data_IF_298409650012
#
_entry.id   IF_298409650012
#
_cell.length_a   1.000
_cell.length_b   1.000
_cell.length_c   1.000
_cell.angle_alpha   90.00
_cell.angle_beta   90.00
_cell.angle_gamma   90.00
#
_symmetry.space_group_name_H-M   'P 1'
#
loop_
_entity.id
_entity.type
_entity.pdbx_description
1 polymer ?
#
# COMPACT_ATOMS: atom_id res chain seq x y z
N UNK A 1 -7.70 8.14 -23.85
CA UNK A 1 -7.61 8.01 -25.15
C UNK A 1 -6.65 8.45 -25.69
N UNK A 2 -5.70 9.44 -24.91
CA UNK A 2 -5.00 10.11 -25.81
C UNK A 2 -3.37 9.47 -25.73
N UNK A 3 -3.42 8.51 -24.75
CA UNK A 3 -2.34 7.69 -25.12
C UNK A 3 -2.58 6.25 -24.86
N UNK A 4 -1.62 5.64 -25.80
CA UNK A 4 -2.07 4.02 -25.26
C UNK A 4 -1.60 2.86 -24.64
N UNK A 5 -0.67 3.67 -23.33
CA UNK A 5 -0.29 3.15 -21.95
C UNK A 5 -1.87 2.97 -20.79
N UNK A 6 -1.18 1.20 -20.70
CA UNK A 6 -2.05 1.00 -19.63
C UNK A 6 -1.85 1.97 -18.37
N UNK A 7 -3.12 2.08 -17.57
CA UNK A 7 -3.23 3.25 -16.41
C UNK A 7 -3.72 2.71 -15.55
N UNK A 8 -3.41 2.76 -14.42
CA UNK A 8 -4.02 2.81 -13.06
C UNK A 8 -4.00 4.07 -12.25
N UNK A 9 -5.31 4.20 -12.00
CA UNK A 9 -5.70 5.56 -10.86
C UNK A 9 -5.12 4.77 -9.63
N UNK A 10 -5.08 6.23 -8.90
CA UNK A 10 -5.15 6.35 -7.32
C UNK A 10 -5.97 7.46 -6.84
N UNK A 11 -7.10 6.34 -5.71
CA UNK A 11 -7.71 7.57 -5.50
C UNK A 11 -7.62 7.25 -4.03
N UNK A 12 -6.73 8.33 -3.62
CA UNK A 12 -5.94 8.46 -2.04
C UNK A 12 -6.29 9.93 -1.69
N UNK A 13 -8.20 10.05 -1.07
CA UNK A 13 -8.34 11.14 -0.69
C UNK A 13 -7.86 12.03 0.83
N UNK A 14 -7.14 11.49 1.34
CA UNK A 14 -6.20 12.16 3.07
C UNK A 14 -5.34 12.84 1.90
N UNK A 15 -4.82 13.09 0.54
CA UNK A 15 -3.71 14.05 0.26
C UNK A 15 -4.40 14.85 -0.99
N UNK A 16 -5.14 14.06 -1.82
CA UNK A 16 -5.74 15.01 -2.84
C UNK A 16 -7.33 16.09 -2.40
N UNK A 17 -7.71 15.60 -1.25
CA UNK A 17 -8.69 15.99 -0.41
C UNK A 17 -10.28 15.50 -1.31
N UNK A 18 -9.98 14.87 -2.22
CA UNK A 18 -11.24 14.15 -3.18
C UNK A 18 -10.91 12.63 -3.06
N UNK A 19 -12.19 12.21 -2.70
CA UNK A 19 -12.44 10.82 -2.84
C UNK A 19 -13.25 10.21 -4.30
N UNK A 20 -12.54 9.42 -5.19
CA UNK A 20 -12.91 9.07 -6.16
C UNK A 20 -14.14 7.89 -5.80
N UNK A 21 -15.21 7.56 -5.72
CA UNK A 21 -16.47 7.25 -5.41
C UNK A 21 -16.38 6.00 -6.33
N UNK A 22 -17.18 4.86 -5.96
CA UNK A 22 -17.40 3.49 -6.52
C UNK A 22 -18.22 3.88 -8.34
N UNK A 23 -19.18 4.60 -8.43
CA UNK A 23 -19.77 4.96 -9.14
C UNK A 23 -18.89 5.80 -10.32
N UNK A 24 -17.83 6.74 -9.79
CA UNK A 24 -16.71 6.92 -10.54
C UNK A 24 -15.64 6.08 -11.24
N UNK A 25 -15.64 5.33 -10.59
CA UNK A 25 -14.08 4.12 -11.20
C UNK A 25 -15.30 3.31 -11.94
N UNK A 26 -16.70 3.07 -11.61
CA UNK A 26 -17.33 1.93 -12.86
C UNK A 26 -18.05 3.09 -14.03
N UNK A 27 -17.62 4.54 -14.22
CA UNK A 27 -17.43 4.79 -15.77
C UNK A 27 -16.70 4.56 -16.44
N UNK A 28 -15.45 4.43 -15.23
CA UNK A 28 -13.74 4.28 -16.20
C UNK A 28 -13.13 3.37 -16.60
N UNK A 29 -14.31 2.30 -15.16
CA UNK A 29 -13.89 0.93 -16.06
C UNK A 29 -14.11 0.52 -17.23
N UNK A 30 -14.60 1.19 -18.07
CA UNK A 30 -15.00 0.96 -19.69
C UNK A 30 -13.96 1.03 -20.69
N UNK A 31 -13.32 1.64 -19.85
CA UNK A 31 -12.10 2.81 -20.83
C UNK A 31 -11.02 1.89 -21.20
N UNK A 32 -10.52 0.62 -22.09
CA UNK A 32 -9.89 0.16 -22.18
C UNK A 32 -8.31 0.23 -21.64
N UNK A 33 -7.87 1.86 -21.76
CA UNK A 33 -6.84 1.89 -21.18
C UNK A 33 -6.52 2.16 -19.68
N UNK A 34 -7.47 1.89 -18.81
CA UNK A 34 -7.74 1.87 -17.54
C UNK A 34 -7.93 0.52 -16.83
N UNK A 35 -6.68 -0.06 -16.18
CA UNK A 35 -6.71 -1.26 -16.42
C UNK A 35 -6.77 -1.98 -14.79
N UNK A 36 -7.00 -0.77 -13.82
CA UNK A 36 -6.54 -0.73 -12.19
C UNK A 36 -6.84 0.56 -11.29
N UNK A 37 -7.07 0.06 -10.27
CA UNK A 37 -7.32 1.60 -9.09
C UNK A 37 -6.59 0.39 -7.78
N UNK A 38 -4.89 1.88 -7.40
CA UNK A 38 -4.86 1.72 -6.38
C UNK A 38 -5.54 2.70 -5.44
N UNK A 39 -6.13 1.90 -4.35
CA UNK A 39 -7.67 1.92 -3.45
C UNK A 39 -7.15 2.51 -1.89
N UNK A 40 -7.03 3.67 -1.95
CA UNK A 40 -5.73 4.05 -0.82
C UNK A 40 -7.15 4.98 0.13
N UNK A 41 -7.94 5.18 -0.10
CA UNK A 41 -9.21 5.31 1.11
C UNK A 41 -9.44 5.36 2.01
N UNK A 42 -8.64 4.11 2.51
CA UNK A 42 -8.88 3.36 3.75
C UNK A 42 -10.27 2.05 4.05
N UNK A 43 -11.04 2.63 3.16
CA UNK A 43 -12.31 1.78 2.84
C UNK A 43 -12.44 0.60 2.73
N UNK A 44 -12.60 -0.58 2.81
CA UNK A 44 -12.50 -2.02 2.36
C UNK A 44 -14.04 -1.85 1.66
N UNK A 45 -15.53 -1.48 2.83
CA UNK A 45 -16.10 -1.60 1.56
C UNK A 45 -16.51 -0.64 0.25
N UNK A 46 -15.51 0.01 0.20
CA UNK A 46 -15.54 0.69 -1.51
C UNK A 46 -14.79 0.02 -2.13
N UNK A 47 -13.25 -0.49 -1.72
CA UNK A 47 -12.89 -1.93 -2.38
C UNK A 47 -13.76 -2.61 -3.02
N UNK A 48 -15.02 -2.93 -2.12
CA UNK A 48 -15.48 -4.48 -2.08
C UNK A 48 -16.85 -4.05 -3.58
N UNK A 49 -16.56 -2.67 -3.31
CA UNK A 49 -18.11 -1.98 -4.32
C UNK A 49 -17.53 -1.72 -5.69
N UNK A 50 -16.40 -1.47 -5.52
CA UNK A 50 -15.17 -1.27 -6.70
C UNK A 50 -15.22 -2.95 -7.40
N UNK A 51 -14.90 -3.43 -6.43
CA UNK A 51 -14.77 -5.09 -7.22
C UNK A 51 -15.77 -5.88 -7.51
N UNK A 52 -16.94 -5.63 -6.97
CA UNK A 52 -17.99 -5.85 -7.56
C UNK A 52 -18.84 -5.60 -8.57
N UNK A 53 -18.49 -4.03 -8.86
CA UNK A 53 -19.30 -3.40 -10.27
C UNK A 53 -18.48 -3.06 -11.03
N UNK A 54 -16.61 -3.62 -11.05
CA UNK A 54 -16.03 -3.50 -12.26
C UNK A 54 -15.91 -4.69 -12.48
N UNK A 55 -15.91 -5.68 -11.64
CA UNK A 55 -15.69 -7.07 -12.21
C UNK A 55 -14.09 -7.51 -12.64
N UNK A 56 -13.76 -8.25 -13.83
CA UNK A 56 -12.43 -8.41 -14.03
C UNK A 56 -12.05 -7.39 -14.91
N UNK A 57 -12.96 -6.23 -15.25
CA UNK A 57 -12.51 -5.08 -16.08
C UNK A 57 -11.44 -4.22 -15.66
N UNK A 58 -11.26 -4.59 -13.60
CA UNK A 58 -10.28 -3.28 -13.44
C UNK A 58 -9.55 -3.96 -12.13
N UNK A 59 -7.96 -4.07 -12.08
CA UNK A 59 -7.52 -4.68 -10.80
C UNK A 59 -7.86 -3.91 -9.76
N UNK A 60 -7.89 -4.22 -9.02
CA UNK A 60 -8.52 -3.65 -7.55
C UNK A 60 -6.79 -3.60 -7.05
N UNK A 61 -5.62 -2.70 -6.40
CA UNK A 61 -4.73 -2.64 -5.38
C UNK A 61 -4.92 -1.99 -4.05
N UNK A 62 -4.45 -2.52 -3.07
CA UNK A 62 -4.56 -1.77 -1.75
C UNK A 62 -4.09 -0.89 -1.96
N UNK A 63 -4.14 0.50 -1.79
CA UNK A 63 -3.28 1.56 -1.13
C UNK A 63 -2.16 1.31 0.31
N UNK A 64 -2.32 0.90 0.63
CA UNK A 64 -2.39 0.65 2.32
C UNK A 64 -1.97 -1.02 2.80
N UNK A 65 -0.73 -0.73 3.24
CA UNK A 65 0.13 -2.15 3.69
C UNK A 65 -0.88 -3.22 4.84
N UNK A 66 -1.75 -2.47 5.62
CA UNK A 66 -2.34 -2.97 6.58
C UNK A 66 -3.88 -3.71 5.88
N UNK A 67 -4.02 -2.78 5.22
CA UNK A 67 -5.59 -3.26 4.59
C UNK A 67 -5.58 -3.98 3.24
N UNK A 68 -4.15 -4.41 3.39
CA UNK A 68 -3.47 -5.71 1.93
C UNK A 68 -4.81 -7.21 2.18
N UNK A 69 -4.54 -7.66 2.76
CA UNK A 69 -5.36 -8.59 3.00
C UNK A 69 -6.81 -8.90 3.40
N UNK A 70 -7.13 -7.45 4.57
CA UNK A 70 -8.68 -7.37 3.79
C UNK A 70 -9.33 -7.11 2.98
N UNK A 71 -8.40 -5.84 1.95
CA UNK A 71 -8.93 -6.09 0.20
C UNK A 71 -9.09 -7.04 -0.55
N UNK A 72 -8.03 -7.77 0.00
CA UNK A 72 -7.64 -9.43 -0.75
C UNK A 72 -8.82 -10.37 -0.69
N UNK A 73 -9.26 -9.82 0.91
CA UNK A 73 -10.77 -10.78 0.96
C UNK A 73 -12.00 -10.39 0.01
N UNK A 74 -12.26 -8.84 -0.63
CA UNK A 74 -13.39 -9.07 -1.00
C UNK A 74 -12.88 -8.72 -2.49
N UNK A 75 -12.04 -9.24 -3.04
CA UNK A 75 -12.15 -9.34 -4.51
C UNK A 75 -10.25 -8.46 -5.01
N UNK A 76 -10.03 -7.46 -4.45
CA UNK A 76 -8.23 -6.98 -4.51
C UNK A 76 -7.16 -8.00 -5.22
N UNK A 77 -6.31 -7.96 -5.58
CA UNK A 77 -5.61 -8.77 -5.93
C UNK A 77 -4.43 -8.24 -5.90
N UNK A 78 -3.76 -7.67 -4.87
CA UNK A 78 -2.46 -7.31 -4.25
C UNK A 78 -2.51 -5.89 -3.60
N UNK A 79 -1.27 -5.20 -3.26
CA UNK A 79 -0.96 -4.06 -2.69
C UNK A 79 -0.08 -3.18 -3.82
N UNK A 80 -0.32 -1.83 -3.94
CA UNK A 80 1.06 -1.07 -3.95
C UNK A 80 1.43 -0.70 -3.12
N UNK A 81 2.73 -0.88 -1.95
CA UNK A 81 3.23 -1.53 -0.84
C UNK A 81 4.23 0.07 -0.58
N UNK A 82 3.92 0.15 0.42
CA UNK A 82 5.23 1.02 1.35
C UNK A 82 6.56 0.07 2.20
N UNK A 83 5.70 -0.86 2.58
CA UNK A 83 6.73 -1.78 3.37
C UNK A 83 7.41 -2.32 2.06
N UNK A 84 7.10 -2.70 0.91
CA UNK A 84 7.86 -3.60 0.14
C UNK A 84 9.39 -2.90 -0.60
N UNK A 85 9.44 -1.81 -0.24
CA UNK A 85 10.57 -0.54 -0.36
C UNK A 85 11.63 -1.13 0.54
N UNK A 86 11.38 -2.19 2.18
CA UNK A 86 12.01 -2.47 2.95
C UNK A 86 12.13 -3.69 2.71
N UNK A 87 11.10 -5.06 3.14
CA UNK A 87 11.10 -6.30 3.08
C UNK A 87 10.55 -6.39 1.63
N UNK A 88 10.49 -6.33 0.61
CA UNK A 88 9.74 -7.05 -0.35
C UNK A 88 9.90 -8.37 -0.55
N UNK A 89 10.75 -9.34 0.02
CA UNK A 89 10.95 -11.05 0.27
C UNK A 89 9.74 -11.28 1.39
N UNK A 90 9.50 -10.39 2.26
CA UNK A 90 8.47 -11.13 3.13
C UNK A 90 6.99 -10.24 2.77
N UNK A 91 6.62 -9.28 1.43
CA UNK A 91 4.97 -8.80 1.19
C UNK A 91 4.80 -9.71 0.05
N UNK A 92 6.00 -9.99 -0.88
CA UNK A 92 5.50 -10.23 -1.94
C UNK A 92 4.89 -12.04 -1.55
N UNK A 93 5.61 -12.53 -0.58
CA UNK A 93 4.70 -14.19 0.40
C UNK A 93 3.54 -14.40 0.63
N UNK A 94 3.12 -13.16 1.55
CA UNK A 94 1.67 -12.46 1.65
C UNK A 94 0.87 -12.46 0.60
N UNK A 95 1.11 -12.09 -0.06
CA UNK A 95 0.06 -11.98 -1.34
C UNK A 95 0.00 -13.40 -2.18
N UNK A 96 1.20 -13.76 -2.20
CA UNK A 96 1.34 -15.53 -3.15
C UNK A 96 0.81 -15.96 -2.16
N UNK A 97 0.43 -16.49 -0.79
CA UNK A 97 -0.21 -17.07 -0.27
C UNK A 97 -1.18 -17.25 0.03
N UNK A 98 -1.85 -15.51 -0.07
CA UNK A 98 -3.66 -15.58 -0.34
C UNK A 98 -4.15 -16.17 -1.68
N UNK A 99 -3.58 -15.69 -2.21
CA UNK A 99 -3.55 -15.65 -4.26
C UNK A 99 -3.80 -17.81 -4.38
N UNK A 100 -2.63 -18.17 -3.44
CA UNK A 100 -2.47 -19.54 -3.18
C UNK A 100 -3.53 -20.99 -2.37
N UNK A 101 -4.48 -19.91 -1.97
CA UNK A 101 -5.44 -20.30 -0.74
C UNK A 101 -4.85 -20.58 0.49
N UNK A 102 -3.47 -20.47 0.94
CA UNK A 102 -2.92 -20.57 2.04
C UNK A 102 -3.39 -19.00 3.10
N UNK A 103 -5.00 -18.99 3.44
CA UNK A 103 -5.05 -18.01 4.31
C UNK A 103 -4.40 -17.68 5.90
N UNK A 104 -4.20 -18.92 6.07
CA UNK A 104 -3.54 -19.04 7.79
C UNK A 104 -2.28 -18.77 7.25
N UNK A 105 -0.74 -18.87 6.54
CA UNK A 105 0.32 -18.52 5.92
C UNK A 105 -0.21 -16.91 5.86
N UNK A 106 -0.83 -16.36 5.07
CA UNK A 106 -1.27 -15.03 4.72
C UNK A 106 -1.37 -14.41 5.98
N UNK A 107 -2.47 -14.71 6.98
CA UNK A 107 -2.49 -13.61 7.73
C UNK A 107 -0.93 -14.20 8.75
N UNK A 108 -0.58 -15.00 9.26
CA UNK A 108 0.58 -15.06 10.18
C UNK A 108 1.86 -13.97 9.72
N UNK A 109 1.96 -14.22 8.08
CA UNK A 109 2.78 -13.02 7.36
C UNK A 109 2.09 -11.84 8.15
N UNK A 110 1.21 -11.32 7.70
CA UNK A 110 0.49 -10.01 8.01
C UNK A 110 0.37 -9.76 9.22
N UNK A 111 0.26 -10.35 9.99
CA UNK A 111 0.47 -10.25 11.64
C UNK A 111 2.07 -10.22 12.01
N UNK A 112 3.06 -10.41 11.63
CA UNK A 112 4.44 -10.32 11.69
C UNK A 112 4.82 -8.86 10.73
N UNK A 113 4.27 -8.22 9.85
CA UNK A 113 4.57 -7.47 9.06
C UNK A 113 3.87 -6.12 9.49
N UNK A 114 2.83 -6.86 10.60
CA UNK A 114 2.07 -5.23 10.81
C UNK A 114 2.35 -4.28 11.92
N UNK A 115 3.66 -4.71 12.77
CA UNK A 115 4.49 -3.08 13.23
C UNK A 115 5.19 -2.84 12.48
N UNK A 116 5.48 -3.12 11.04
CA UNK A 116 6.23 -2.29 10.20
C UNK A 116 5.37 -1.51 9.31
N UNK A 117 3.70 -2.06 9.22
CA UNK A 117 3.03 -0.97 8.54
C UNK A 117 2.71 0.17 9.29
N UNK A 118 2.60 -0.15 10.57
CA UNK A 118 2.05 1.07 11.60
C UNK A 118 3.88 2.20 11.69
N UNK A 119 4.80 1.47 11.90
CA UNK A 119 6.01 2.46 12.10
C UNK A 119 6.36 2.77 10.71
N UNK A 120 6.12 2.79 9.20
CA UNK A 120 6.43 3.66 8.32
C UNK A 120 5.21 4.70 8.52
N UNK A 121 4.17 4.55 8.95
CA UNK A 121 3.19 5.55 9.11
C UNK A 121 3.07 6.28 9.86
N UNK A 122 3.87 6.50 11.28
CA UNK A 122 4.45 7.47 12.15
C UNK A 122 4.13 9.31 11.95
N UNK A 123 4.61 8.88 10.41
CA UNK A 123 4.62 10.22 9.83
C UNK A 123 4.28 10.26 8.59
N UNK A 124 4.19 11.54 7.70
CA UNK A 124 3.65 11.20 6.16
C UNK A 124 4.89 10.68 5.62
N UNK A 125 4.34 9.42 4.53
CA UNK A 125 5.50 9.23 3.56
C UNK A 125 5.41 10.11 2.85
N UNK A 126 6.51 10.18 2.42
CA UNK A 126 8.01 9.24 2.12
C UNK A 126 8.91 9.01 3.95
N UNK A 127 8.96 10.26 4.49
CA UNK A 127 9.38 10.50 5.59
C UNK A 127 9.97 9.27 6.50
N UNK A 128 9.09 8.12 6.92
CA UNK A 128 9.80 7.51 7.67
C UNK A 128 10.53 6.30 6.47
N UNK A 129 9.85 5.97 5.68
CA UNK A 129 9.89 4.69 4.86
C UNK A 129 11.94 5.21 4.25
N UNK A 130 12.01 5.95 4.28
CA UNK A 130 13.43 6.68 3.49
C UNK A 130 14.65 6.70 5.10
N UNK A 131 13.72 7.47 5.92
CA UNK A 131 14.48 7.54 7.30
C UNK A 131 14.98 5.65 7.54
N UNK A 132 14.16 4.77 7.02
CA UNK A 132 14.38 3.65 7.53
C UNK A 132 15.69 2.89 6.14
N UNK A 133 15.09 3.00 5.11
CA UNK A 133 16.26 2.53 4.57
C UNK A 133 17.55 3.38 4.58
N UNK A 134 18.07 4.77 5.10
CA UNK A 134 19.26 5.50 5.09
C UNK A 134 19.28 4.71 6.52
N UNK A 135 18.87 4.44 7.46
CA UNK A 135 19.24 3.48 8.48
C UNK A 135 19.77 1.69 7.96
N UNK A 136 19.03 1.31 6.87
CA UNK A 136 19.86 0.25 6.92
C UNK A 136 21.40 0.62 5.64
N UNK A 137 21.35 1.73 5.63
CA UNK A 137 22.60 1.81 4.89
C UNK A 137 22.37 1.51 2.86
N UNK A 138 21.28 1.67 2.85
CA UNK A 138 20.28 1.52 1.33
C UNK A 138 20.23 3.00 0.57
N UNK A 139 20.42 3.75 0.81
CA UNK A 139 20.06 4.84 0.19
C UNK A 139 20.71 6.26 1.38
N UNK A 140 20.87 7.38 0.71
CA UNK A 140 21.00 8.39 1.37
C UNK A 140 19.15 9.43 1.63
N UNK A 141 19.32 9.45 3.06
CA UNK A 141 17.59 9.79 3.41
C UNK A 141 17.26 11.22 2.98
N UNK A 142 17.85 11.86 2.21
CA UNK A 142 17.50 13.20 1.70
C UNK A 142 15.86 13.08 1.29
N UNK A 143 15.21 14.35 2.09
CA UNK A 143 14.21 14.53 1.22
C UNK A 143 13.75 16.17 0.80
N UNK A 144 13.45 16.49 -0.06
CA UNK A 144 12.85 17.17 -0.91
C UNK A 144 11.34 18.28 -0.26
N UNK A 145 11.96 19.55 0.09
CA UNK A 145 10.81 20.69 0.60
C UNK A 145 9.75 20.81 0.14
N UNK A 146 8.73 20.41 0.86
CA UNK A 146 8.54 21.07 2.44
C UNK A 146 8.90 19.71 3.51
N UNK A 147 9.11 18.51 2.66
CA UNK A 147 9.51 17.53 3.72
C UNK A 147 10.54 17.62 4.61
N UNK A 148 10.74 17.34 5.77
CA UNK A 148 11.98 17.23 7.06
C UNK A 148 12.24 15.96 7.05
N UNK A 149 13.64 15.90 8.33
CA UNK A 149 13.81 15.05 8.57
C UNK A 149 12.55 14.70 9.98
N UNK A 150 12.62 13.28 9.91
CA UNK A 150 11.73 12.43 11.19
C UNK A 150 12.21 13.20 12.45
N UNK A 151 10.89 13.19 13.04
CA UNK A 151 10.87 14.03 14.81
C UNK A 151 11.84 12.76 15.73
N UNK A 152 12.23 13.08 16.35
CA UNK A 152 13.76 12.15 17.58
C UNK A 152 12.84 11.22 18.12
N UNK A 153 11.26 11.32 18.27
CA UNK A 153 10.67 10.97 18.97
C UNK A 153 9.87 9.89 18.16
N UNK A 154 9.28 10.17 17.04
CA UNK A 154 9.19 9.27 15.90
C UNK A 154 10.47 8.27 15.66
N UNK A 155 11.40 8.66 15.48
CA UNK A 155 12.76 8.05 14.83
C UNK A 155 12.43 6.96 15.77
N UNK A 156 12.57 7.26 17.49
CA UNK A 156 13.19 6.29 18.00
C UNK A 156 12.40 5.13 18.16
N UNK A 157 10.83 5.38 17.94
CA UNK A 157 10.03 4.07 17.59
C UNK A 157 10.10 3.42 16.52
N UNK A 158 10.18 4.04 15.29
CA UNK A 158 10.44 3.28 13.99
C UNK A 158 11.80 2.44 14.06
N UNK A 159 13.11 2.99 14.79
CA UNK A 159 14.13 2.16 14.82
C UNK A 159 14.06 1.18 16.04
N UNK A 160 13.25 1.01 17.14
CA UNK A 160 12.67 -0.07 17.45
C UNK A 160 12.05 -1.62 16.69
N UNK A 161 11.14 -1.06 16.22
CA UNK A 161 10.72 -1.22 14.68
C UNK A 161 11.26 -2.27 14.37
N UNK A 162 12.09 -1.21 13.69
CA UNK A 162 13.43 -2.31 12.84
C UNK A 162 14.41 -3.07 13.34
N UNK A 163 14.42 -2.67 14.77
CA UNK A 163 15.44 -3.71 15.59
C UNK A 163 14.83 -5.07 15.76
N UNK A 164 13.10 -4.52 15.96
CA UNK A 164 12.52 -6.25 16.70
C UNK A 164 12.04 -6.84 15.29
N UNK A 165 12.10 -6.21 14.04
CA UNK A 165 12.27 -6.89 12.58
C UNK A 165 13.53 -7.44 12.03
N UNK A 166 14.65 -7.13 13.24
CA UNK A 166 15.60 -7.75 12.24
C UNK A 166 16.58 -6.99 11.28
N UNK A 167 16.23 -5.73 11.22
CA UNK A 167 16.48 -4.97 9.88
C UNK A 167 18.00 -4.04 9.68
N UNK A 168 17.93 -4.03 11.57
CA UNK A 168 18.90 -3.12 11.67
C UNK A 168 19.74 -3.61 12.70
#
# INVERSE_FOLDING_TARGET
ESVELPQILYNIPGRTGVNMLPSTVARLCGLQNIVGIKEGSGSVQQASDIAHTCGDRMTVLAGDDALTLPMMAVGGKGVISVTSNIVPSEMAPLVQAFLSGRIDEARRIHFALSPLFNALFYETNPIPVKTALGMMGKIDPELRLPLCAMATETKDQLTRALKDAGLI
#
